data_IF_119116469140
#
_entry.id   IF_119116469140
#
_cell.length_a   1.000
_cell.length_b   1.000
_cell.length_c   1.000
_cell.angle_alpha   90.00
_cell.angle_beta   90.00
_cell.angle_gamma   90.00
#
_symmetry.space_group_name_H-M   'P 1'
#
loop_
_entity.id
_entity.type
_entity.pdbx_description
1 polymer ?
#
# COMPACT_ATOMS: atom_id res chain seq x y z
N UNK A 1 41.11 -20.48 -24.07
CA UNK A 1 40.54 -21.62 -22.42
C UNK A 1 39.77 -22.20 -23.14
N UNK A 2 40.47 -23.80 -23.53
CA UNK A 2 39.05 -24.64 -24.17
C UNK A 2 38.51 -25.62 -23.18
N UNK A 3 38.34 -24.91 -21.43
CA UNK A 3 38.12 -25.67 -20.62
C UNK A 3 37.42 -24.72 -19.52
N UNK A 4 36.08 -25.11 -18.83
CA UNK A 4 35.39 -24.30 -17.57
C UNK A 4 35.45 -24.78 -16.57
N UNK A 5 36.14 -24.65 -15.36
CA UNK A 5 36.52 -25.42 -14.39
C UNK A 5 35.51 -25.72 -13.33
N UNK A 6 34.58 -24.98 -13.71
CA UNK A 6 32.75 -25.07 -12.74
C UNK A 6 31.59 -24.50 -13.62
N UNK A 7 30.82 -25.25 -13.84
CA UNK A 7 29.46 -24.96 -13.46
C UNK A 7 28.34 -25.64 -12.82
N UNK A 8 27.12 -24.30 -12.09
CA UNK A 8 26.25 -24.62 -11.53
C UNK A 8 25.33 -24.23 -11.55
N UNK A 9 24.42 -25.02 -11.47
CA UNK A 9 23.11 -25.07 -12.44
C UNK A 9 21.97 -24.95 -11.19
N UNK A 10 21.39 -24.12 -10.59
CA UNK A 10 20.23 -23.52 -10.12
C UNK A 10 18.83 -24.25 -10.36
N UNK A 11 18.46 -24.96 -10.09
CA UNK A 11 17.09 -25.45 -10.69
C UNK A 11 15.60 -24.97 -10.01
N UNK A 12 14.57 -24.69 -10.58
CA UNK A 12 13.30 -24.52 -9.75
C UNK A 12 12.49 -25.46 -8.22
N UNK A 13 13.06 -26.80 -8.60
CA UNK A 13 12.82 -27.14 -7.41
C UNK A 13 13.95 -27.18 -6.32
N UNK A 14 15.01 -26.18 -6.46
CA UNK A 14 15.75 -25.97 -5.38
C UNK A 14 16.85 -26.70 -5.17
N UNK A 15 17.10 -28.04 -6.23
CA UNK A 15 18.53 -28.40 -6.61
C UNK A 15 19.33 -28.03 -7.14
N UNK A 16 20.57 -28.23 -6.82
CA UNK A 16 22.10 -27.71 -7.56
C UNK A 16 22.81 -28.74 -7.85
N UNK A 17 22.78 -28.86 -9.23
CA UNK A 17 23.91 -29.43 -9.77
C UNK A 17 25.39 -28.94 -10.07
N UNK A 18 26.20 -29.17 -9.83
CA UNK A 18 27.66 -28.75 -10.20
C UNK A 18 28.30 -30.68 -10.90
N UNK A 19 28.95 -29.39 -11.82
CA UNK A 19 29.84 -29.81 -12.91
C UNK A 19 30.91 -29.15 -12.94
N UNK A 20 32.61 -30.13 -13.11
CA UNK A 20 33.63 -29.69 -12.67
C UNK A 20 33.98 -30.22 -14.40
N UNK A 21 35.30 -28.96 -15.08
CA UNK A 21 36.07 -29.29 -16.09
C UNK A 21 35.43 -30.03 -17.41
N UNK A 22 34.32 -29.22 -17.98
CA UNK A 22 33.72 -29.29 -19.26
C UNK A 22 34.14 -28.21 -20.53
N UNK A 23 34.49 -29.34 -21.28
CA UNK A 23 34.90 -28.40 -22.22
C UNK A 23 34.72 -27.40 -22.97
N UNK A 24 34.88 -26.24 -23.39
CA UNK A 24 34.55 -24.83 -23.96
C UNK A 24 33.70 -25.55 -25.15
N UNK A 25 33.21 -24.44 -26.11
CA UNK A 25 32.56 -24.89 -27.47
C UNK A 25 31.88 -25.90 -27.57
N UNK A 26 31.12 -26.85 -26.61
CA UNK A 26 30.69 -27.61 -27.17
C UNK A 26 29.30 -27.37 -26.20
N UNK A 27 27.60 -28.17 -27.07
CA UNK A 27 26.41 -28.03 -26.67
C UNK A 27 26.78 -28.66 -25.62
N UNK A 28 25.73 -28.41 -24.19
CA UNK A 28 25.41 -29.15 -23.20
C UNK A 28 23.66 -29.22 -23.01
N UNK A 29 23.34 -30.52 -22.79
CA UNK A 29 21.73 -30.54 -23.02
C UNK A 29 21.78 -31.00 -21.06
N UNK A 30 20.98 -29.97 -20.09
CA UNK A 30 20.78 -30.73 -18.94
C UNK A 30 19.48 -30.86 -18.51
N UNK A 31 19.17 -31.81 -17.80
CA UNK A 31 17.76 -32.28 -17.48
C UNK A 31 17.89 -31.70 -15.70
N UNK A 32 16.73 -31.35 -15.18
CA UNK A 32 16.52 -31.12 -13.86
C UNK A 32 16.34 -32.56 -13.29
N UNK A 33 16.90 -33.25 -12.00
CA UNK A 33 16.84 -34.36 -11.48
C UNK A 33 15.71 -34.27 -10.82
N UNK A 34 15.11 -35.69 -10.30
CA UNK A 34 14.10 -35.74 -9.84
C UNK A 34 14.35 -35.65 -8.08
N UNK A 35 14.01 -35.35 -8.07
CA UNK A 35 13.66 -34.73 -6.32
C UNK A 35 14.00 -35.90 -5.76
N UNK A 36 15.62 -36.12 -5.66
CA UNK A 36 16.30 -37.22 -4.70
C UNK A 36 17.50 -36.60 -3.75
N UNK A 37 17.14 -36.52 -2.17
CA UNK A 37 18.64 -35.84 -1.41
C UNK A 37 19.04 -34.45 -1.36
N UNK A 38 18.62 -33.81 -1.25
CA UNK A 38 19.33 -32.32 -0.89
C UNK A 38 20.47 -32.70 -0.14
N UNK A 39 21.75 -32.36 -0.46
CA UNK A 39 22.68 -32.58 -0.12
C UNK A 39 22.69 -31.57 1.27
N UNK A 40 22.71 -32.06 2.40
CA UNK A 40 22.62 -31.34 3.84
C UNK A 40 23.65 -30.26 4.13
N UNK A 41 24.21 -29.62 2.96
CA UNK A 41 25.20 -28.72 2.99
C UNK A 41 24.66 -27.46 2.99
N UNK A 42 23.62 -27.05 2.90
CA UNK A 42 23.25 -25.69 3.12
C UNK A 42 22.45 -25.78 4.22
N UNK A 43 22.62 -26.27 5.51
CA UNK A 43 22.19 -25.35 6.94
C UNK A 43 21.71 -24.24 6.57
N UNK A 44 20.20 -24.38 5.69
CA UNK A 44 19.32 -23.21 5.92
C UNK A 44 19.19 -23.37 7.43
N UNK A 45 19.32 -22.17 7.92
CA UNK A 45 18.89 -22.08 9.55
C UNK A 45 17.67 -22.06 9.93
N UNK A 46 17.15 -22.72 10.74
CA UNK A 46 16.04 -22.54 11.19
C UNK A 46 14.87 -21.69 10.96
N UNK A 47 14.00 -21.97 9.97
CA UNK A 47 13.21 -21.33 9.76
C UNK A 47 12.75 -20.20 10.86
N UNK A 48 13.58 -18.99 10.03
CA UNK A 48 13.89 -17.50 10.70
C UNK A 48 11.80 -16.36 10.33
N UNK A 49 11.72 -17.60 9.86
CA UNK A 49 9.95 -16.92 9.60
C UNK A 49 9.18 -18.31 9.62
N UNK A 50 8.07 -18.42 10.13
CA UNK A 50 7.20 -19.67 10.32
C UNK A 50 5.84 -18.83 9.80
N UNK A 51 5.41 -19.76 8.65
CA UNK A 51 3.80 -19.87 9.15
C UNK A 51 2.90 -19.66 10.50
N UNK A 52 2.75 -18.91 11.31
CA UNK A 52 1.77 -19.15 12.85
C UNK A 52 0.54 -19.25 12.59
N UNK A 53 -0.48 -20.58 12.88
CA UNK A 53 -1.69 -20.18 12.37
C UNK A 53 -2.58 -19.74 13.45
N UNK A 54 -1.90 -18.90 13.66
CA UNK A 54 -3.58 -17.62 14.62
C UNK A 54 -4.49 -17.80 13.82
N UNK A 55 -5.15 -19.04 13.21
CA UNK A 55 -6.20 -19.03 12.34
C UNK A 55 -7.37 -18.49 13.20
N UNK A 56 -7.41 -18.19 14.13
CA UNK A 56 -8.82 -17.55 15.24
C UNK A 56 -8.22 -16.35 15.85
N UNK A 57 -7.44 -15.89 15.29
CA UNK A 57 -6.98 -14.41 16.04
C UNK A 57 -7.97 -13.39 14.83
N UNK A 58 -7.65 -13.74 13.60
CA UNK A 58 -8.41 -13.03 12.64
C UNK A 58 -9.34 -13.22 11.59
N UNK A 59 -10.77 -13.22 11.99
CA UNK A 59 -11.54 -14.05 10.39
C UNK A 59 -11.78 -13.57 9.41
N UNK A 60 -10.64 -12.70 9.21
CA UNK A 60 -11.27 -11.38 7.94
C UNK A 60 -10.68 -12.69 6.76
N UNK A 61 -11.64 -12.22 5.64
CA UNK A 61 -11.24 -13.13 4.41
C UNK A 61 -11.52 -11.94 3.49
N UNK A 62 -10.97 -11.23 2.88
CA UNK A 62 -11.15 -10.69 1.28
C UNK A 62 -12.28 -10.98 0.79
N UNK A 63 -12.64 -10.29 0.30
CA UNK A 63 -13.81 -10.68 -0.72
C UNK A 63 -14.12 -10.00 -1.77
N UNK A 64 -14.05 -9.39 -2.79
CA UNK A 64 -14.34 -8.58 -4.16
C UNK A 64 -15.63 -8.93 -4.49
N UNK A 65 -15.65 -7.57 -4.96
CA UNK A 65 -17.08 -7.85 -5.74
C UNK A 65 -17.19 -8.31 -7.33
N UNK A 66 -18.49 -8.64 -7.49
CA UNK A 66 -18.38 -9.29 -9.47
C UNK A 66 -18.37 -7.82 -10.23
N UNK A 67 -17.82 -6.69 -9.96
CA UNK A 67 -17.33 -5.67 -11.26
C UNK A 67 -16.48 -6.51 -12.30
N UNK A 68 -16.54 -6.55 -13.50
CA UNK A 68 -16.33 -7.03 -14.56
C UNK A 68 -15.07 -5.70 -15.29
N UNK A 69 -14.15 -5.68 -14.82
CA UNK A 69 -13.79 -4.07 -15.93
C UNK A 69 -14.03 -4.59 -17.32
N UNK A 70 -13.29 -5.61 -17.80
CA UNK A 70 -13.61 -5.53 -19.15
C UNK A 70 -14.76 -5.47 -19.92
N UNK A 71 -15.79 -5.43 -19.41
CA UNK A 71 -17.34 -4.66 -19.87
C UNK A 71 -17.01 -3.47 -20.13
N UNK A 72 -16.59 -2.88 -19.43
CA UNK A 72 -16.02 -1.24 -19.49
C UNK A 72 -14.84 -0.77 -20.16
N UNK A 73 -13.97 -1.48 -20.15
CA UNK A 73 -12.34 -1.07 -20.95
C UNK A 73 -11.28 -2.62 -21.51
N UNK A 74 -12.16 -2.51 -22.54
CA UNK A 74 -12.08 -3.73 -23.40
C UNK A 74 -10.84 -4.23 -23.84
N UNK A 75 -9.95 -3.30 -23.81
CA UNK A 75 -8.54 -3.39 -24.33
C UNK A 75 -7.46 -3.05 -22.86
N UNK A 76 -7.93 -3.69 -21.73
CA UNK A 76 -7.00 -3.77 -20.29
C UNK A 76 -6.16 -4.82 -20.36
N UNK A 77 -5.09 -5.32 -20.01
CA UNK A 77 -4.50 -6.80 -19.79
C UNK A 77 -4.95 -7.48 -18.84
N UNK A 78 -5.57 -6.83 -17.52
CA UNK A 78 -5.88 -7.37 -15.99
C UNK A 78 -6.82 -6.72 -15.95
N UNK A 79 -7.70 -7.59 -14.68
CA UNK A 79 -8.68 -6.45 -14.04
C UNK A 79 -8.13 -5.76 -12.70
N UNK A 80 -8.49 -4.55 -12.91
CA UNK A 80 -7.89 -3.67 -11.76
C UNK A 80 -9.15 -3.21 -11.17
N UNK A 81 -10.24 -3.98 -11.26
CA UNK A 81 -11.13 -3.34 -9.49
C UNK A 81 -10.87 -4.45 -8.22
N UNK A 82 -10.01 -5.04 -8.80
CA UNK A 82 -9.41 -6.29 -7.53
C UNK A 82 -8.05 -6.12 -7.07
N UNK A 83 -7.56 -5.13 -6.61
CA UNK A 83 -6.74 -4.18 -6.09
C UNK A 83 -7.01 -4.10 -5.11
N UNK A 84 -6.23 -5.13 -4.07
CA UNK A 84 -6.56 -4.37 -2.55
C UNK A 84 -6.03 -6.29 -1.54
N UNK A 85 -6.42 -5.98 -0.20
CA UNK A 85 -7.18 -5.01 0.56
C UNK A 85 -5.84 -3.95 1.40
N UNK A 86 -6.10 -2.80 1.42
CA UNK A 86 -4.87 -2.21 2.35
C UNK A 86 -5.48 -2.75 3.54
N UNK A 87 -4.10 -2.62 4.24
CA UNK A 87 -3.13 -3.25 5.28
C UNK A 87 -1.94 -2.36 6.02
N UNK A 88 -2.44 -1.91 6.90
CA UNK A 88 -1.91 -1.47 8.03
C UNK A 88 -1.89 -1.51 9.24
N UNK A 89 -0.32 -1.16 9.94
CA UNK A 89 -0.23 -1.78 11.34
C UNK A 89 0.40 -0.86 12.02
N UNK A 90 0.21 0.13 13.17
CA UNK A 90 0.87 0.35 14.80
C UNK A 90 0.41 0.32 15.84
N UNK A 91 0.52 0.68 16.83
CA UNK A 91 0.07 0.87 18.26
C UNK A 91 -0.99 1.99 18.55
N UNK A 92 -2.36 1.91 18.23
CA UNK A 92 -3.15 2.85 18.10
C UNK A 92 -4.28 2.52 19.55
N UNK A 93 -3.49 2.12 20.39
CA UNK A 93 -4.22 2.18 21.92
C UNK A 93 -2.76 2.10 22.85
N UNK A 94 -1.60 2.42 22.27
CA UNK A 94 -0.96 2.78 23.54
C UNK A 94 -0.31 1.69 24.48
N UNK A 95 -0.58 0.63 24.09
CA UNK A 95 -0.31 -0.49 24.41
C UNK A 95 0.95 -1.78 24.23
N UNK A 96 1.92 -1.05 23.09
CA UNK A 96 3.22 -1.83 23.00
C UNK A 96 3.03 -2.75 22.02
N UNK A 97 1.79 -3.03 21.92
CA UNK A 97 1.64 -4.15 20.65
C UNK A 97 1.01 -3.47 19.17
N UNK A 98 0.99 -3.84 18.04
CA UNK A 98 0.63 -3.03 17.46
C UNK A 98 -0.72 -3.58 17.00
N UNK A 99 -1.97 -2.41 16.23
CA UNK A 99 -3.13 -2.83 16.08
C UNK A 99 -3.20 -3.10 14.28
N UNK A 100 -4.33 -3.73 13.86
CA UNK A 100 -4.39 -3.78 12.46
C UNK A 100 -5.20 -3.16 12.11
N UNK A 101 -5.76 -2.16 11.25
CA UNK A 101 -6.58 -1.84 10.14
C UNK A 101 -6.17 -2.81 8.57
N UNK A 102 -7.54 -3.16 8.14
CA UNK A 102 -7.90 -4.29 6.99
C UNK A 102 -8.88 -3.48 6.03
N UNK A 103 -8.63 -3.07 5.13
CA UNK A 103 -9.09 -2.53 4.27
C UNK A 103 -10.25 -3.83 3.35
N UNK A 104 -11.41 -3.12 2.95
CA UNK A 104 -12.56 -3.73 2.99
C UNK A 104 -12.66 -3.19 0.97
N UNK A 105 -13.20 -4.41 -0.28
CA UNK A 105 -13.87 -4.29 -1.08
C UNK A 105 -14.98 -3.57 -1.30
N UNK A 106 -15.29 -3.16 -2.48
CA UNK A 106 -16.99 -2.59 -2.47
C UNK A 106 -17.71 -3.52 -2.21
N UNK A 107 -18.57 -2.80 -1.32
CA UNK A 107 -19.24 -3.86 -0.40
C UNK A 107 -19.34 -4.85 0.98
N UNK A 108 -17.77 -4.46 1.24
CA UNK A 108 -17.17 -5.41 2.28
C UNK A 108 -16.57 -3.87 3.25
N UNK A 109 -16.62 -4.73 4.39
CA UNK A 109 -16.66 -3.66 5.41
C UNK A 109 -14.83 -3.62 5.72
N UNK A 110 -14.05 -2.43 5.97
CA UNK A 110 -13.03 -2.89 6.34
C UNK A 110 -13.16 -3.33 8.13
N UNK A 111 -11.85 -3.34 8.68
CA UNK A 111 -11.87 -4.47 10.24
C UNK A 111 -10.69 -3.32 10.48
N UNK A 112 -10.53 -2.92 11.93
CA UNK A 112 -9.87 -3.06 12.62
C UNK A 112 -9.94 -3.89 14.09
N UNK A 113 -8.88 -4.16 14.16
CA UNK A 113 -8.29 -5.13 15.31
C UNK A 113 -7.65 -4.54 16.23
N UNK A 114 -7.97 -4.21 17.64
CA UNK A 114 -7.07 -3.58 18.43
C UNK A 114 -6.88 -4.77 19.62
N UNK A 115 -4.90 -4.58 19.67
CA UNK A 115 -4.28 -5.24 20.52
C UNK A 115 -5.30 -5.53 21.97
N UNK A 116 -5.44 -6.67 22.44
CA UNK A 116 -5.63 -6.51 24.27
C UNK A 116 -4.87 -8.04 24.49
N UNK A 117 -3.77 -7.57 25.40
CA UNK A 117 -2.75 -8.23 25.63
C UNK A 117 -2.48 -9.61 25.10
N UNK A 118 -3.01 -11.27 25.55
CA UNK A 118 -2.58 -12.05 24.43
C UNK A 118 -3.71 -12.27 23.27
N UNK A 119 -4.63 -11.31 22.84
CA UNK A 119 -5.78 -11.42 21.92
C UNK A 119 -6.23 -10.17 20.96
N UNK A 120 -6.67 -10.48 19.91
CA UNK A 120 -7.19 -8.76 19.64
C UNK A 120 -8.92 -8.65 19.99
N UNK A 121 -9.26 -7.53 19.99
CA UNK A 121 -10.56 -7.78 19.78
C UNK A 121 -10.76 -6.65 18.34
N UNK A 122 -11.77 -6.64 17.92
CA UNK A 122 -12.65 -6.31 16.69
C UNK A 122 -12.97 -4.43 17.01
N UNK A 123 -12.94 -3.86 16.28
CA UNK A 123 -13.86 -2.74 16.57
C UNK A 123 -15.07 -2.88 16.03
N UNK A 124 -16.15 -2.31 16.07
CA UNK A 124 -17.90 -3.01 15.83
C UNK A 124 -18.72 -1.86 15.39
N UNK A 125 -18.69 -1.83 14.72
CA UNK A 125 -19.78 -0.42 13.64
C UNK A 125 -19.02 0.32 13.06
N UNK A 126 -17.76 0.83 13.45
CA UNK A 126 -17.10 1.71 12.81
C UNK A 126 -17.27 2.01 11.16
N UNK A 127 -17.17 0.96 10.66
CA UNK A 127 -16.82 1.15 9.35
C UNK A 127 -18.50 0.99 8.12
N UNK A 128 -19.39 0.54 8.77
CA UNK A 128 -20.47 0.49 8.52
C UNK A 128 -21.13 1.44 7.33
N UNK A 129 -20.80 2.80 7.48
CA UNK A 129 -21.26 4.06 6.75
C UNK A 129 -20.58 3.68 5.46
N UNK A 130 -19.05 3.18 5.29
CA UNK A 130 -18.22 3.01 4.09
C UNK A 130 -18.20 2.07 3.25
N UNK A 131 -18.90 0.78 3.48
CA UNK A 131 -19.48 -0.24 3.13
C UNK A 131 -19.21 -0.10 1.25
N UNK A 132 -19.86 1.30 0.90
CA UNK A 132 -19.92 1.11 -0.30
C UNK A 132 -18.60 1.76 -1.06
N UNK A 133 -17.52 1.87 -0.57
CA UNK A 133 -16.32 2.19 -0.91
C UNK A 133 -15.05 1.38 -1.14
N UNK A 134 -13.99 1.06 -1.66
CA UNK A 134 -12.81 0.15 -1.49
C UNK A 134 -11.88 0.77 -0.92
N UNK A 135 -11.02 0.32 -0.34
CA UNK A 135 -9.85 0.38 0.59
C UNK A 135 -8.75 0.32 -0.03
N UNK A 136 -7.99 1.44 -1.05
CA UNK A 136 -6.96 1.13 -1.55
C UNK A 136 -5.60 0.55 -0.94
N UNK A 137 -5.62 2.05 0.12
CA UNK A 137 -4.30 2.22 0.44
C UNK A 137 -4.88 2.43 2.17
N UNK A 138 -3.90 3.02 3.55
CA UNK A 138 -4.22 3.54 4.42
C UNK A 138 -3.35 3.89 5.51
N UNK A 139 -3.08 4.92 5.87
CA UNK A 139 -1.82 5.10 7.50
C UNK A 139 -2.60 5.39 8.39
N UNK A 140 -1.70 5.05 9.50
CA UNK A 140 -2.03 5.67 10.63
C UNK A 140 -0.95 6.95 11.25
N UNK A 141 -1.41 7.94 11.54
CA UNK A 141 -0.78 9.69 11.77
C UNK A 141 -1.25 9.90 12.14
N UNK A 142 -0.83 11.26 12.84
CA UNK A 142 -1.71 12.04 13.72
C UNK A 142 -2.19 13.34 13.77
N UNK A 143 -3.97 12.92 12.71
CA UNK A 143 -3.95 14.79 12.18
C UNK A 143 -4.14 15.86 13.03
N UNK A 144 -4.97 15.98 14.01
CA UNK A 144 -5.17 16.71 14.93
C UNK A 144 -4.32 17.46 15.95
N UNK A 145 -2.84 16.42 16.20
CA UNK A 145 -1.88 16.68 16.98
C UNK A 145 -2.13 16.73 18.57
N UNK A 146 -3.01 15.69 18.83
CA UNK A 146 -3.07 15.31 20.56
C UNK A 146 -2.35 14.25 20.42
N UNK A 147 -1.45 13.61 19.67
CA UNK A 147 -0.27 12.67 19.80
C UNK A 147 -1.12 10.95 19.94
N UNK A 148 -2.51 11.39 19.71
CA UNK A 148 -2.89 9.44 19.42
C UNK A 148 -3.10 9.08 17.89
N UNK A 149 -2.59 8.10 17.27
CA UNK A 149 -2.71 7.78 15.72
C UNK A 149 -4.23 7.60 15.71
N UNK A 150 -4.74 8.68 14.45
CA UNK A 150 -5.60 8.29 13.68
C UNK A 150 -5.64 7.53 12.49
N UNK A 151 -6.66 7.01 12.02
CA UNK A 151 -6.44 6.80 10.58
C UNK A 151 -7.20 7.19 9.19
N UNK A 152 -6.11 7.50 8.46
CA UNK A 152 -6.76 7.88 7.38
C UNK A 152 -6.70 6.57 6.47
N UNK A 153 -7.43 6.78 5.37
CA UNK A 153 -7.85 5.91 4.14
C UNK A 153 -8.22 6.14 2.93
N UNK A 154 -7.76 5.99 2.03
CA UNK A 154 -8.11 6.04 0.56
C UNK A 154 -9.11 5.59 0.32
N UNK A 155 -9.52 5.89 -0.78
CA UNK A 155 -10.94 5.04 -1.48
C UNK A 155 -10.49 5.23 -3.09
N UNK A 156 -10.70 4.06 -3.68
CA UNK A 156 -10.27 3.97 -5.24
C UNK A 156 -11.27 2.91 -5.58
N UNK A 157 -10.44 2.20 -6.77
CA UNK A 157 -11.11 1.15 -7.65
C UNK A 157 -11.67 1.90 -8.48
N UNK A 158 -11.75 0.56 -9.49
CA UNK A 158 -12.56 0.73 -11.00
C UNK A 158 -14.35 0.53 -10.71
N UNK A 159 -15.03 0.09 -10.28
CA UNK A 159 -16.34 0.01 -10.02
C UNK A 159 -16.89 1.52 -9.77
N UNK A 160 -16.45 2.55 -9.71
CA UNK A 160 -16.73 3.41 -9.51
C UNK A 160 -17.51 4.40 -10.77
N UNK A 161 -18.60 5.39 -10.66
CA UNK A 161 -18.68 6.65 -11.57
C UNK A 161 -16.98 7.70 -11.27
N UNK A 162 -16.82 8.52 -12.49
CA UNK A 162 -16.34 9.67 -11.75
C UNK A 162 -17.38 10.69 -11.17
N UNK A 163 -16.42 10.98 -9.41
CA UNK A 163 -17.16 11.90 -8.85
C UNK A 163 -18.24 11.26 -7.82
N UNK A 164 -17.99 9.83 -8.24
CA UNK A 164 -19.10 9.28 -7.05
C UNK A 164 -18.40 9.30 -5.33
N UNK A 165 -19.34 9.30 -4.90
CA UNK A 165 -19.01 9.77 -3.11
C UNK A 165 -18.58 8.80 -2.52
N UNK A 166 -18.66 7.19 -3.00
CA UNK A 166 -17.90 6.49 -2.15
C UNK A 166 -15.97 6.44 -2.48
N UNK A 167 -15.62 7.25 -3.61
CA UNK A 167 -14.70 7.48 -3.93
C UNK A 167 -13.72 8.73 -2.89
N UNK A 168 -14.75 9.02 -1.89
CA UNK A 168 -14.08 9.73 -1.04
C UNK A 168 -13.08 9.68 0.04
N UNK A 169 -12.39 9.96 0.23
CA UNK A 169 -10.94 9.39 1.10
C UNK A 169 -11.56 9.93 2.90
N UNK A 170 -11.39 8.81 3.71
CA UNK A 170 -12.53 8.87 5.19
C UNK A 170 -10.49 8.93 5.87
N UNK A 171 -11.44 10.02 7.36
CA UNK A 171 -9.98 9.37 8.35
C UNK A 171 -11.21 9.53 9.21
N UNK A 172 -10.78 8.87 10.08
CA UNK A 172 -11.22 7.85 11.69
C UNK A 172 -10.65 8.47 12.83
N UNK A 173 -10.83 9.59 13.62
CA UNK A 173 -9.94 10.09 14.64
C UNK A 173 -10.06 9.54 15.60
N UNK A 174 -9.18 9.09 16.30
CA UNK A 174 -9.13 8.25 17.94
C UNK A 174 -9.51 9.02 18.77
N UNK A 175 -9.77 8.42 19.69
CA UNK A 175 -9.28 9.61 21.09
C UNK A 175 -8.58 8.68 22.30
N UNK A 176 -7.34 7.96 21.60
CA UNK A 176 -6.09 7.50 22.68
C UNK A 176 -6.71 6.27 23.47
N UNK A 177 -7.80 6.14 23.62
CA UNK A 177 -8.41 4.87 24.32
C UNK A 177 -8.95 3.69 23.17
N UNK A 178 -8.83 3.94 21.71
CA UNK A 178 -9.12 2.80 20.83
C UNK A 178 -10.26 3.02 20.59
N UNK A 179 -11.38 4.44 20.47
CA UNK A 179 -12.47 4.97 20.29
C UNK A 179 -12.75 5.77 19.28
N UNK A 180 -12.94 5.56 17.89
CA UNK A 180 -12.61 5.78 16.51
C UNK A 180 -14.27 6.74 16.37
N UNK A 181 -14.16 7.36 15.57
CA UNK A 181 -15.22 7.94 14.94
C UNK A 181 -14.39 9.01 13.42
N UNK A 182 -15.85 7.98 12.64
CA UNK A 182 -15.34 9.21 11.13
C UNK A 182 -15.68 10.50 11.76
N UNK A 183 -14.70 11.61 11.24
CA UNK A 183 -14.58 12.87 10.47
C UNK A 183 -14.24 13.38 9.28
N UNK A 184 -14.66 13.44 8.54
CA UNK A 184 -14.45 13.92 7.26
C UNK A 184 -14.24 15.61 7.57
N UNK A 185 -14.45 15.96 8.14
CA UNK A 185 -14.43 17.89 8.35
C UNK A 185 -12.80 18.21 8.21
N UNK A 186 -12.15 17.30 8.15
CA UNK A 186 -10.76 18.05 7.81
C UNK A 186 -10.07 17.48 6.40
N UNK A 187 -10.74 16.78 5.84
CA UNK A 187 -10.87 16.75 3.85
C UNK A 187 -11.54 17.94 3.66
N UNK A 188 -11.04 18.54 2.07
CA UNK A 188 -11.48 19.44 1.64
C UNK A 188 -12.73 18.62 0.76
N UNK A 189 -13.81 19.22 0.76
CA UNK A 189 -15.28 19.46 0.49
C UNK A 189 -15.73 18.38 -0.95
N UNK A 190 -14.93 18.80 -1.68
CA UNK A 190 -14.60 17.71 -3.35
C UNK A 190 -13.63 16.74 -3.44
N UNK A 191 -13.35 16.29 -2.82
CA UNK A 191 -12.27 15.66 -2.41
C UNK A 191 -12.49 13.85 -2.98
N UNK A 192 -13.32 13.83 -4.30
CA UNK A 192 -13.98 12.03 -4.44
C UNK A 192 -12.56 11.96 -5.44
N UNK A 193 -11.70 12.19 -5.14
CA UNK A 193 -10.37 11.39 -7.13
C UNK A 193 -10.77 9.81 -6.51
N UNK A 194 -10.02 8.90 -7.28
CA UNK A 194 -9.94 7.27 -7.30
C UNK A 194 -8.28 7.35 -6.51
N UNK A 195 -7.76 7.68 -5.36
CA UNK A 195 -6.95 7.50 -4.61
C UNK A 195 -6.46 6.35 -4.68
N UNK A 196 -5.36 5.68 -4.70
CA UNK A 196 -4.40 4.84 -4.93
C UNK A 196 -3.14 4.36 -3.70
N UNK A 197 -2.93 5.63 -2.98
CA UNK A 197 -1.67 5.34 -2.31
C UNK A 197 -1.86 6.53 -1.20
N UNK A 198 -1.07 6.86 -0.39
CA UNK A 198 -1.04 8.38 0.95
C UNK A 198 0.16 7.35 1.29
N UNK A 199 0.82 9.24 1.67
CA UNK A 199 1.78 9.23 2.99
C UNK A 199 1.98 10.54 3.53
N UNK A 200 2.32 10.85 4.84
CA UNK A 200 2.44 11.54 5.88
C UNK A 200 3.29 12.03 5.72
N UNK A 201 3.87 13.38 6.06
CA UNK A 201 4.96 13.88 6.72
C UNK A 201 4.72 15.47 6.71
N UNK A 202 5.65 16.15 7.84
CA UNK A 202 5.48 17.54 8.50
C UNK A 202 6.77 18.14 6.26
N UNK A 203 5.59 18.51 5.72
CA UNK A 203 6.81 18.72 4.36
C UNK A 203 6.49 20.60 4.84
N UNK A 204 6.38 21.30 5.17
CA UNK A 204 6.21 22.95 5.30
C UNK A 204 7.35 23.05 6.63
N UNK A 205 7.53 21.79 7.59
CA UNK A 205 7.97 22.38 9.02
C UNK A 205 7.32 22.91 10.22
N UNK A 206 6.16 22.79 10.06
CA UNK A 206 5.14 23.62 10.66
C UNK A 206 4.35 22.69 11.91
N UNK A 207 5.56 21.67 12.11
CA UNK A 207 4.96 20.66 13.30
C UNK A 207 3.58 19.66 13.14
N UNK A 208 3.00 19.83 11.97
CA UNK A 208 1.96 19.28 11.79
C UNK A 208 1.90 18.32 10.54
N UNK A 209 1.62 17.03 10.80
CA UNK A 209 1.32 15.97 9.36
C UNK A 209 0.74 16.66 8.50
N UNK A 210 1.22 16.88 7.07
CA UNK A 210 0.71 16.95 6.23
C UNK A 210 0.83 15.37 5.40
N UNK A 211 -0.69 15.64 3.85
CA UNK A 211 -0.36 14.07 3.03
C UNK A 211 -0.11 14.51 2.12
N UNK A 212 0.74 13.45 1.17
CA UNK A 212 0.44 13.11 -0.11
C UNK A 212 -0.35 12.44 -0.49
N UNK A 213 -1.32 12.43 -1.57
CA UNK A 213 -2.27 11.71 -2.12
C UNK A 213 -2.10 11.29 -3.09
N UNK A 214 -1.47 10.03 -3.86
CA UNK A 214 -1.20 9.61 -5.32
C UNK A 214 -3.08 9.02 -6.23
N UNK A 215 -3.23 10.01 -7.12
CA UNK A 215 -4.24 9.19 -8.41
C UNK A 215 -4.26 7.97 -8.81
N UNK A 216 -4.45 7.11 -9.02
CA UNK A 216 -4.50 5.92 -9.69
C UNK A 216 -4.72 6.23 -10.99
N UNK A 217 -5.90 6.41 -11.52
CA UNK A 217 -6.22 7.05 -12.56
C UNK A 217 -7.07 7.95 -12.71
N UNK A 218 -7.59 9.23 -14.14
CA UNK A 218 -8.70 9.80 -13.70
C UNK A 218 -9.78 9.34 -14.53
N UNK A 219 -11.08 9.20 -14.19
CA UNK A 219 -11.93 9.39 -14.82
C UNK A 219 -12.15 7.65 -15.28
N UNK A 220 -13.55 7.55 -16.63
CA UNK A 220 -13.58 6.03 -16.52
C UNK A 220 -12.17 5.20 -17.59
N UNK A 221 -11.21 6.23 -17.99
CA UNK A 221 -10.62 6.21 -18.83
C UNK A 221 -9.41 5.26 -18.45
N UNK A 222 -9.34 4.05 -18.79
CA UNK A 222 -7.61 3.05 -17.97
C UNK A 222 -6.58 4.20 -18.95
N UNK A 223 -5.45 4.37 -18.26
CA UNK A 223 -4.20 4.52 -19.45
C UNK A 223 -3.96 6.10 -19.20
N UNK A 224 -5.26 7.21 -18.76
CA UNK A 224 -5.29 8.46 -18.42
C UNK A 224 -4.59 8.96 -17.42
N UNK A 225 -3.18 9.35 -17.07
CA UNK A 225 -2.76 10.09 -16.00
C UNK A 225 -3.13 10.60 -15.05
N UNK A 226 -3.14 10.12 -13.70
CA UNK A 226 -3.69 10.84 -12.49
C UNK A 226 -2.44 11.93 -11.85
N UNK A 227 -3.11 12.15 -10.90
CA UNK A 227 -2.27 13.55 -10.14
C UNK A 227 -1.74 13.17 -8.62
N UNK A 228 -0.92 13.54 -9.14
CA UNK A 228 -0.48 13.75 -6.58
C UNK A 228 -1.51 15.21 -6.12
N UNK A 229 -1.43 14.69 -4.67
CA UNK A 229 -2.23 16.20 -3.81
C UNK A 229 -1.33 16.37 -2.83
N UNK A 230 -0.45 17.06 -2.65
CA UNK A 230 -0.14 17.56 -1.60
C UNK A 230 -1.12 18.23 -1.13
N UNK A 231 -2.05 17.60 0.42
CA UNK A 231 -2.85 18.47 1.40
C UNK A 231 -2.21 19.30 2.45
N UNK A 232 -1.31 20.39 2.66
CA UNK A 232 -1.18 20.90 3.68
C UNK A 232 -2.11 20.92 4.97
N UNK A 233 -1.91 20.24 6.57
CA UNK A 233 -2.42 20.43 7.38
C UNK A 233 -2.47 22.07 7.80
N UNK A 234 -3.59 22.78 8.10
CA UNK A 234 -3.93 23.89 8.10
C UNK A 234 -3.83 24.13 9.77
N UNK A 235 -3.75 25.67 10.38
CA UNK A 235 -4.05 26.04 11.31
C UNK A 235 -5.30 25.29 12.65
N UNK A 236 -6.55 25.44 11.37
CA UNK A 236 -7.48 24.65 11.96
C UNK A 236 -7.72 23.44 11.48
N UNK A 237 -6.68 22.72 11.49
CA UNK A 237 -7.09 21.17 11.29
C UNK A 237 -7.59 20.68 10.14
N UNK A 238 -7.67 21.47 8.65
CA UNK A 238 -8.06 21.37 7.76
C UNK A 238 -7.11 21.10 7.00
N UNK A 239 -7.40 20.33 6.31
CA UNK A 239 -6.61 20.09 4.99
C UNK A 239 -6.62 20.84 3.62
N UNK A 240 -5.96 21.38 2.82
CA UNK A 240 -5.79 22.52 1.88
C UNK A 240 -5.02 21.76 0.76
N UNK A 241 -5.83 21.60 -0.28
CA UNK A 241 -4.55 21.14 -1.47
C UNK A 241 -3.44 22.42 -1.34
N UNK A 242 -2.69 21.72 -2.28
CA UNK A 242 -1.44 22.72 -2.70
C UNK A 242 -1.66 23.02 -4.01
N UNK A 243 -1.90 24.18 -4.59
CA UNK A 243 -2.00 24.68 -5.80
C UNK A 243 -1.30 25.03 -6.77
N UNK A 244 -0.30 23.82 -6.60
CA UNK A 244 0.94 23.47 -7.51
C UNK A 244 0.75 22.87 -8.59
N UNK A 245 0.88 23.11 -9.88
CA UNK A 245 0.97 22.38 -11.21
C UNK A 245 1.83 21.31 -10.48
N UNK A 246 2.70 21.08 -10.28
CA UNK A 246 3.97 20.34 -10.42
C UNK A 246 3.60 18.51 -10.29
N UNK A 247 2.16 18.68 -9.06
CA UNK A 247 1.76 17.06 -9.42
C UNK A 247 0.47 17.06 -10.40
N UNK A 248 0.03 17.70 -11.11
CA UNK A 248 -0.36 17.13 -12.23
C UNK A 248 0.00 16.35 -13.25
N UNK A 249 -0.99 15.22 -13.95
CA UNK A 249 -0.59 14.52 -15.03
C UNK A 249 0.57 13.68 -14.90
N UNK A 250 1.04 13.39 -13.23
CA UNK A 250 2.17 12.56 -13.22
C UNK A 250 2.61 11.26 -13.04
N UNK A 251 1.28 10.39 -13.49
CA UNK A 251 1.09 9.11 -14.00
C UNK A 251 -0.24 8.16 -13.25
N UNK A 252 -0.06 7.41 -13.21
CA UNK A 252 -1.15 6.04 -12.48
C UNK A 252 -0.44 5.60 -11.45
N UNK A 253 -0.68 6.38 -10.60
CA UNK A 253 0.38 6.43 -8.80
C UNK A 253 -0.62 5.04 -8.41
N UNK A 254 0.63 4.37 -7.90
CA UNK A 254 0.55 2.58 -6.96
C UNK A 254 0.90 2.65 -6.11
N UNK A 255 2.01 3.68 -5.59
CA UNK A 255 2.56 3.82 -4.53
C UNK A 255 3.00 5.43 -4.06
N UNK A 256 3.29 5.86 -3.01
CA UNK A 256 3.80 7.16 -2.99
C UNK A 256 4.39 6.93 -1.40
N UNK A 257 6.03 7.72 -1.24
CA UNK A 257 6.79 7.43 -0.25
C UNK A 257 7.61 8.70 0.62
N UNK A 258 7.22 9.42 1.55
CA UNK A 258 8.15 10.17 2.16
C UNK A 258 9.43 9.91 2.52
N UNK A 259 10.51 10.58 2.41
CA UNK A 259 11.77 10.04 2.41
C UNK A 259 12.52 11.31 2.03
N UNK A 260 13.91 12.19 3.16
CA UNK A 260 15.10 13.07 2.62
C UNK A 260 16.02 11.96 2.10
N UNK A 261 15.82 11.97 0.50
CA UNK A 261 16.53 11.73 -0.20
C UNK A 261 18.06 11.68 -0.66
N UNK A 262 18.13 13.39 -0.23
CA UNK A 262 19.12 14.35 -0.59
C UNK A 262 19.75 14.42 0.34
N UNK A 263 19.22 14.44 1.96
CA UNK A 263 19.92 14.54 3.11
C UNK A 263 20.09 15.96 3.83
N UNK A 264 18.96 16.66 3.29
CA UNK A 264 19.37 18.05 3.33
C UNK A 264 17.93 18.76 4.62
N UNK A 265 17.63 17.32 4.79
CA UNK A 265 16.33 17.89 6.42
C UNK A 265 15.07 17.84 6.01
N UNK A 266 15.06 18.06 4.49
CA UNK A 266 13.17 18.35 4.05
C UNK A 266 12.80 16.95 3.83
N UNK A 267 12.14 16.64 4.08
CA UNK A 267 11.02 15.35 3.38
C UNK A 267 10.44 15.74 2.01
N UNK A 268 11.27 14.77 1.08
CA UNK A 268 10.39 14.57 -0.15
C UNK A 268 9.50 13.62 -0.69
N UNK A 269 9.02 13.89 -2.10
CA UNK A 269 8.13 12.30 -2.20
C UNK A 269 8.91 11.93 -3.30
N UNK A 270 8.46 10.32 -3.24
CA UNK A 270 8.55 9.70 -4.11
C UNK A 270 7.83 9.07 -4.41
N UNK A 271 7.32 8.59 -6.02
CA UNK A 271 6.17 8.25 -6.55
C UNK A 271 6.92 7.30 -7.56
N UNK A 272 5.94 6.07 -7.31
CA UNK A 272 6.04 5.11 -8.49
C UNK A 272 4.33 4.87 -9.02
N UNK A 273 4.45 3.92 -10.13
CA UNK A 273 3.11 3.61 -10.84
C UNK A 273 3.45 3.09 -11.79
N UNK A 274 2.20 2.51 -12.64
CA UNK A 274 1.82 1.79 -13.95
C UNK A 274 1.98 2.91 -15.28
N UNK A 275 3.03 2.13 -15.86
CA UNK A 275 3.64 2.87 -17.15
C UNK A 275 4.17 4.31 -16.94
N UNK A 276 4.48 4.58 -16.14
CA UNK A 276 5.39 5.46 -15.55
C UNK A 276 7.00 5.34 -15.63
N UNK A 277 7.65 6.20 -15.08
CA UNK A 277 9.22 5.89 -14.14
C UNK A 277 8.93 6.83 -12.75
N UNK A 278 10.08 6.02 -12.06
CA UNK A 278 9.92 6.71 -10.78
C UNK A 278 10.40 7.93 -11.02
N UNK A 279 9.39 8.57 -9.83
CA UNK A 279 9.65 10.10 -9.73
C UNK A 279 9.86 10.73 -9.03
N UNK A 280 10.63 11.50 -8.82
CA UNK A 280 11.30 11.97 -7.32
C UNK A 280 11.27 13.81 -7.14
N UNK A 281 10.32 14.29 -6.26
CA UNK A 281 10.14 15.43 -6.04
C UNK A 281 10.79 16.02 -4.89
N UNK A 282 11.66 16.97 -5.09
CA UNK A 282 12.96 17.39 -4.15
C UNK A 282 11.70 18.71 -3.33
N UNK A 283 11.88 18.53 -2.43
CA UNK A 283 11.49 19.51 -1.29
C UNK A 283 12.69 20.40 -1.26
N UNK A 284 11.93 21.99 -1.37
CA UNK A 284 13.18 22.85 -1.64
C UNK A 284 12.20 23.90 -0.61
N UNK A 285 12.92 23.77 0.86
CA UNK A 285 12.51 24.50 1.88
C UNK A 285 10.70 24.69 2.33
N UNK A 286 10.09 23.77 1.71
CA UNK A 286 8.48 24.02 2.04
C UNK A 286 7.91 24.22 1.07
#
# INVERSE_FOLDING_TARGET
NDKIDSLHIYWPNGNISKLKTLSANNYFQFTEPEKNKISNDLKYSDQIIKEDTFKDLFKFKHKENIFIDFNRDRLIPEMYSNEGPALVSDDLNNDGINDFFIGGAKFQKSELFLSKRNSYQKVEGLFNQSISSEDTDAIFFDVDNDNDLDIYVCSGGRAFSENDLALRDRIYLNNGNGDFRLDNNFLPTNFNFNSSSVTSADFNKDGKQDLFVGQRNRGKNYGLPGNGYLMINSENNNFQISQENTFLDIGMITDVKSVDINNDGWIDILVIGQWMGIKVFINNNG
#
